data_IF_810967964757
#
_entry.id   IF_810967964757
#
_cell.length_a   1.000
_cell.length_b   1.000
_cell.length_c   1.000
_cell.angle_alpha   90.00
_cell.angle_beta   90.00
_cell.angle_gamma   90.00
#
_symmetry.space_group_name_H-M   'P 1'
#
loop_
_entity.id
_entity.type
_entity.pdbx_description
1 polymer ?
#
# COMPACT_ATOMS: atom_id res chain seq x y z
N UNK A 1 4.42 8.25 9.51
CA UNK A 1 3.30 7.99 8.96
C UNK A 1 2.79 9.37 8.58
N UNK A 2 2.39 10.62 9.14
CA UNK A 2 1.73 11.33 8.75
C UNK A 2 2.28 12.25 7.42
N UNK A 3 3.51 12.46 7.55
CA UNK A 3 4.36 12.55 6.33
C UNK A 3 4.35 12.26 4.94
N UNK A 4 4.21 10.19 4.92
CA UNK A 4 4.19 9.72 3.85
C UNK A 4 3.13 9.10 3.66
N UNK A 5 1.34 10.00 4.26
CA UNK A 5 0.38 9.91 4.14
C UNK A 5 -0.08 11.12 2.82
N UNK A 6 0.86 12.54 3.42
CA UNK A 6 0.77 13.76 3.11
C UNK A 6 2.01 13.55 1.29
N UNK A 7 2.75 13.18 1.49
CA UNK A 7 3.32 12.61 0.34
C UNK A 7 2.87 11.95 -0.80
N UNK A 8 2.69 10.55 -0.21
CA UNK A 8 1.41 9.85 -0.86
C UNK A 8 0.07 10.90 -2.04
N UNK A 9 -0.40 11.43 -1.08
CA UNK A 9 -1.72 12.37 -1.71
C UNK A 9 -0.95 13.30 -2.77
N UNK A 10 -0.06 13.55 -2.55
CA UNK A 10 0.58 14.46 -3.38
C UNK A 10 0.82 13.89 -4.92
N UNK A 11 1.58 12.82 -4.70
CA UNK A 11 1.54 12.18 -5.96
C UNK A 11 0.75 11.07 -6.28
N UNK A 12 -0.15 10.01 -5.42
CA UNK A 12 -1.73 9.60 -6.49
C UNK A 12 -2.34 10.44 -6.98
N UNK A 13 -2.42 11.90 -6.77
CA UNK A 13 -3.33 12.79 -7.09
C UNK A 13 -2.58 13.77 -8.47
N UNK A 14 -1.75 13.36 -8.69
CA UNK A 14 -0.78 14.26 -9.44
C UNK A 14 -1.08 14.15 -10.96
N UNK A 15 -1.28 15.13 -11.84
CA UNK A 15 -1.76 15.15 -13.37
C UNK A 15 -0.95 14.41 -14.05
N UNK A 16 0.77 14.36 -13.76
CA UNK A 16 1.42 13.15 -14.27
C UNK A 16 1.44 11.77 -14.67
N UNK A 17 0.85 11.53 -13.34
CA UNK A 17 -0.12 9.93 -13.06
C UNK A 17 -0.98 9.44 -13.11
N UNK A 18 -1.93 10.23 -14.06
CA UNK A 18 -3.86 9.79 -14.27
C UNK A 18 -3.37 8.67 -14.89
N UNK A 19 -2.57 7.83 -15.73
CA UNK A 19 -2.94 6.85 -16.28
C UNK A 19 -1.70 5.54 -16.09
N UNK A 20 -1.29 5.73 -14.50
CA UNK A 20 -0.48 4.69 -13.77
C UNK A 20 -0.95 3.91 -13.07
N UNK A 21 -0.39 2.66 -12.90
CA UNK A 21 -0.65 1.76 -11.52
C UNK A 21 -0.03 2.30 -10.62
N UNK A 22 0.31 1.92 -9.50
CA UNK A 22 0.62 2.42 -8.57
C UNK A 22 0.86 1.13 -7.19
N UNK A 23 2.29 0.85 -7.21
CA UNK A 23 2.59 -0.34 -6.02
C UNK A 23 2.65 0.31 -4.83
N UNK A 24 1.94 -0.27 -3.80
CA UNK A 24 2.05 0.65 -2.91
C UNK A 24 3.06 -0.54 -1.87
N UNK A 25 3.99 -0.24 -1.48
CA UNK A 25 4.76 -1.24 -0.52
C UNK A 25 4.69 -0.47 1.07
N UNK A 26 3.88 -0.92 1.82
CA UNK A 26 4.17 -1.20 3.45
C UNK A 26 5.20 -1.52 3.83
N UNK A 27 6.12 -1.15 4.38
CA UNK A 27 7.76 -1.94 4.20
C UNK A 27 7.67 -1.85 6.02
N UNK A 28 9.02 -3.03 6.81
CA UNK A 28 9.24 -2.76 7.90
C UNK A 28 7.95 -3.07 8.86
N UNK A 29 7.49 -4.33 8.22
CA UNK A 29 6.43 -5.21 8.66
C UNK A 29 6.58 -5.69 10.05
N UNK A 30 8.24 -6.47 9.98
CA UNK A 30 8.71 -7.17 11.48
C UNK A 30 8.86 -6.00 12.28
N UNK A 31 9.40 -4.90 12.11
CA UNK A 31 9.49 -3.51 13.22
C UNK A 31 7.71 -3.19 13.58
N UNK A 32 6.96 -3.22 12.56
CA UNK A 32 5.71 -2.63 13.03
C UNK A 32 4.92 -3.83 13.85
N UNK A 33 5.29 -5.31 13.57
CA UNK A 33 5.06 -6.03 14.37
C UNK A 33 5.41 -6.32 16.06
N UNK A 34 6.94 -5.67 15.73
CA UNK A 34 7.38 -5.93 17.64
C UNK A 34 6.77 -4.69 17.93
N UNK A 35 6.53 -3.53 17.03
CA UNK A 35 6.28 -2.23 18.08
C UNK A 35 4.66 -2.34 18.47
N UNK A 36 3.93 -2.88 17.82
CA UNK A 36 2.46 -2.99 18.07
C UNK A 36 1.88 -3.08 19.48
N UNK A 37 2.39 -4.11 19.84
CA UNK A 37 2.10 -4.76 21.15
C UNK A 37 2.69 -3.58 22.81
N UNK A 38 3.40 -3.20 22.16
CA UNK A 38 4.43 -2.32 23.22
C UNK A 38 3.67 -0.62 23.42
N UNK A 39 3.33 -0.21 21.28
CA UNK A 39 2.55 0.89 21.37
C UNK A 39 1.33 0.71 20.42
N UNK A 40 0.46 0.92 21.01
CA UNK A 40 -0.95 0.77 20.41
C UNK A 40 -1.46 1.58 19.50
N UNK A 41 -1.41 1.08 18.32
CA UNK A 41 -1.93 1.99 16.93
C UNK A 41 -2.83 3.56 17.53
N UNK A 42 -3.77 3.05 18.55
CA UNK A 42 -5.02 3.79 18.85
C UNK A 42 -4.24 5.11 19.60
N UNK A 43 -3.56 4.91 19.77
CA UNK A 43 -2.50 6.81 20.53
C UNK A 43 -2.08 7.23 19.67
N UNK A 44 -2.01 6.98 18.04
CA UNK A 44 -1.84 7.79 16.86
C UNK A 44 -2.54 7.89 16.33
N UNK A 45 -3.98 6.88 16.30
CA UNK A 45 -4.88 7.15 15.16
C UNK A 45 -5.98 6.55 16.08
N UNK A 46 -6.73 7.54 16.79
CA UNK A 46 -8.10 7.22 17.91
C UNK A 46 -9.05 6.39 17.48
N UNK A 47 -9.29 6.97 15.97
CA UNK A 47 -10.32 5.74 14.93
C UNK A 47 -10.25 4.57 14.67
N UNK A 48 -9.08 4.14 15.04
CA UNK A 48 -8.83 2.60 15.05
C UNK A 48 -9.10 1.60 16.08
N UNK A 49 -9.94 0.84 16.47
CA UNK A 49 -10.48 -0.06 17.62
C UNK A 49 -10.13 -1.67 16.79
N UNK A 50 -8.90 -1.96 16.71
CA UNK A 50 -9.03 -3.26 15.91
C UNK A 50 -7.99 -3.67 16.91
N UNK A 51 -7.07 -3.23 17.80
CA UNK A 51 -6.40 -3.54 19.28
C UNK A 51 -5.01 -4.00 18.57
N UNK A 52 -4.30 -4.52 19.19
CA UNK A 52 -3.10 -4.95 18.94
C UNK A 52 -2.87 -6.33 17.68
N UNK A 53 -3.93 -6.25 17.04
CA UNK A 53 -4.27 -7.24 16.15
C UNK A 53 -3.06 -7.14 14.55
N UNK A 54 -2.47 -7.60 14.72
CA UNK A 54 -1.19 -7.13 12.81
C UNK A 54 -2.19 -6.86 11.64
N UNK A 55 -3.07 -7.78 11.34
CA UNK A 55 -3.53 -8.02 10.00
C UNK A 55 -4.76 -6.34 10.35
N UNK A 56 -5.67 -6.25 10.70
CA UNK A 56 -5.98 -5.23 11.39
C UNK A 56 -5.89 -4.16 11.43
N UNK A 57 -4.54 -3.99 11.81
CA UNK A 57 -3.79 -2.48 12.02
C UNK A 57 -3.41 -2.48 11.16
N UNK A 58 -2.19 -2.96 9.72
CA UNK A 58 -2.31 -3.12 8.84
C UNK A 58 -3.39 -2.82 7.78
N UNK A 59 -4.06 -3.50 7.77
CA UNK A 59 -5.40 -2.93 6.63
C UNK A 59 -6.17 -1.57 6.91
N UNK A 60 -5.94 -1.53 8.67
CA UNK A 60 -6.67 -0.09 8.51
C UNK A 60 -5.28 1.11 8.20
N UNK A 61 -4.01 0.87 8.23
CA UNK A 61 -2.99 1.65 7.33
C UNK A 61 -3.19 1.82 6.25
N UNK A 62 -3.35 0.53 5.49
CA UNK A 62 -3.61 0.26 4.15
C UNK A 62 -5.03 1.36 3.65
N UNK A 63 -5.93 1.26 4.24
CA UNK A 63 -7.32 2.32 4.14
C UNK A 63 -6.84 3.48 4.56
N UNK A 64 -5.85 3.68 4.98
CA UNK A 64 -5.71 5.43 5.07
C UNK A 64 -4.88 6.04 4.14
N UNK A 65 -4.03 5.09 3.14
CA UNK A 65 -3.35 5.37 2.04
C UNK A 65 -4.56 5.58 1.07
N UNK A 66 -5.43 4.50 1.16
CA UNK A 66 -6.19 4.26 -0.02
C UNK A 66 -7.79 5.03 0.21
N UNK A 67 -7.70 6.24 1.19
CA UNK A 67 -8.37 7.00 1.08
C UNK A 67 -8.21 8.50 0.82
N UNK A 68 -6.53 9.41 -0.06
CA UNK A 68 -6.23 9.96 -0.35
C UNK A 68 -5.80 9.90 -1.58
N UNK A 69 -6.58 8.17 -2.65
CA UNK A 69 -6.72 8.12 -3.74
C UNK A 69 -7.71 8.95 -4.87
N UNK A 70 -7.78 10.30 -5.08
CA UNK A 70 -9.05 10.61 -5.55
C UNK A 70 -8.99 10.23 -7.09
N UNK A 71 -8.10 10.52 -7.14
CA UNK A 71 -7.82 9.85 -8.67
C UNK A 71 -8.42 8.16 -9.33
N UNK A 72 -8.70 7.48 -8.36
CA UNK A 72 -9.10 6.16 -8.63
C UNK A 72 -7.86 5.41 -9.38
N UNK A 73 -6.55 5.88 -9.43
CA UNK A 73 -5.72 5.23 -9.58
C UNK A 73 -5.56 3.72 -9.33
N UNK A 74 -5.80 2.88 -9.81
CA UNK A 74 -4.82 1.32 -9.79
C UNK A 74 -3.77 1.61 -8.89
N UNK A 75 -4.21 0.87 -7.19
CA UNK A 75 -2.80 0.13 -6.06
C UNK A 75 -3.05 -0.96 -5.77
N UNK A 76 -2.01 -1.30 -6.13
CA UNK A 76 -1.41 -2.61 -5.66
C UNK A 76 -0.54 -2.93 -4.46
N UNK A 77 -0.90 -2.93 -3.37
CA UNK A 77 -0.77 -3.16 -1.75
C UNK A 77 0.04 -4.40 -1.67
N UNK A 78 1.61 -4.27 -1.14
CA UNK A 78 1.96 -5.11 -0.48
C UNK A 78 2.83 -5.01 0.56
N UNK A 79 2.59 -6.03 2.03
CA UNK A 79 3.52 -5.81 2.72
C UNK A 79 4.60 -6.39 3.10
N UNK A 80 5.51 -5.57 3.20
CA UNK A 80 7.25 -5.71 3.14
C UNK A 80 7.52 -5.98 4.06
N UNK A 81 8.80 -6.57 4.05
CA UNK A 81 10.07 -6.28 5.27
C UNK A 81 11.48 -6.30 4.11
N UNK A 82 11.98 -5.24 4.42
CA UNK A 82 13.06 -5.08 3.55
C UNK A 82 14.91 -5.94 3.55
N UNK A 83 14.59 -6.71 4.37
CA UNK A 83 15.34 -7.93 4.26
C UNK A 83 15.14 -9.17 3.90
N UNK A 84 14.35 -9.29 3.53
CA UNK A 84 13.48 -10.44 2.48
C UNK A 84 13.69 -10.13 1.16
N UNK A 85 14.44 -9.89 0.71
CA UNK A 85 14.44 -10.00 -1.32
C UNK A 85 14.29 -11.25 -1.90
N UNK A 86 13.09 -12.01 -1.55
CA UNK A 86 12.75 -13.32 -2.03
C UNK A 86 10.97 -12.78 -2.43
N UNK A 87 10.69 -11.74 -1.75
CA UNK A 87 9.48 -11.04 -1.45
C UNK A 87 9.12 -10.30 -2.87
N UNK A 88 10.72 -9.34 -3.12
CA UNK A 88 10.49 -8.20 -3.81
C UNK A 88 10.30 -8.95 -5.57
N UNK A 89 10.88 -9.96 -5.79
CA UNK A 89 11.04 -10.53 -6.82
C UNK A 89 9.20 -10.88 -7.31
N UNK A 90 8.92 -11.38 -6.47
CA UNK A 90 7.45 -12.33 -6.17
C UNK A 90 6.57 -11.45 -6.84
N UNK A 91 6.52 -10.20 -5.89
CA UNK A 91 5.76 -8.47 -6.11
C UNK A 91 5.68 -8.42 -7.27
N UNK A 92 7.31 -8.08 -8.12
CA UNK A 92 7.69 -7.74 -9.42
C UNK A 92 6.94 -8.47 -10.48
N UNK A 93 6.86 -9.64 -10.40
CA UNK A 93 6.42 -10.70 -11.36
C UNK A 93 5.03 -10.27 -11.34
N UNK A 94 4.15 -10.43 -10.11
CA UNK A 94 2.57 -9.85 -10.11
C UNK A 94 2.48 -8.84 -10.71
N UNK A 95 3.02 -8.10 -10.16
CA UNK A 95 2.63 -6.44 -11.09
C UNK A 95 2.88 -6.64 -12.39
N UNK A 96 3.83 -7.17 -13.07
CA UNK A 96 4.06 -7.18 -14.28
C UNK A 96 2.90 -8.12 -15.24
N UNK A 97 2.78 -8.73 -14.71
CA UNK A 97 1.17 -9.41 -14.92
C UNK A 97 0.14 -8.75 -14.85
N UNK A 98 -0.27 -8.22 -13.48
CA UNK A 98 -1.43 -7.10 -13.96
C UNK A 98 -1.22 -5.94 -14.71
N UNK A 99 -0.23 -5.49 -14.85
CA UNK A 99 -0.03 -4.61 -16.10
C UNK A 99 -0.42 -4.86 -17.56
N UNK A 100 0.32 -6.04 -17.68
CA UNK A 100 0.26 -6.76 -18.72
C UNK A 100 -1.26 -7.13 -19.37
N UNK A 101 -2.03 -7.54 -18.26
CA UNK A 101 -3.08 -8.11 -18.38
C UNK A 101 -4.36 -6.55 -18.51
N UNK A 102 -4.23 -5.71 -18.01
CA UNK A 102 -4.85 -4.31 -18.03
C UNK A 102 -4.19 -3.71 -19.55
N UNK A 103 -2.98 -3.73 -20.35
CA UNK A 103 -2.71 -3.69 -21.40
C UNK A 103 -3.54 -4.43 -22.46
N UNK A 104 -3.16 -5.48 -22.33
CA UNK A 104 -4.05 -6.40 -23.15
C UNK A 104 -5.88 -6.09 -23.30
N UNK A 105 -6.39 -6.19 -22.35
CA UNK A 105 -7.43 -5.65 -22.29
C UNK A 105 -7.78 -4.83 -22.53
N UNK A 106 -6.52 -3.19 -22.66
CA UNK A 106 -6.72 -1.91 -23.34
C UNK A 106 -7.05 -2.08 -24.60
N UNK A 107 -6.02 -3.35 -24.84
CA UNK A 107 -5.99 -3.53 -26.74
C UNK A 107 -7.04 -4.03 -27.56
N UNK A 108 -8.09 -4.63 -26.89
CA UNK A 108 -9.44 -5.30 -27.15
C UNK A 108 -8.47 -6.90 -28.10
N UNK A 109 -7.63 -7.09 -26.78
CA UNK A 109 -7.27 -8.63 -27.60
C UNK A 109 -7.95 -9.62 -26.43
N UNK A 110 -7.61 -8.84 -25.17
CA UNK A 110 -8.90 -9.44 -24.17
C UNK A 110 -10.00 -9.56 -23.93
#
# INVERSE_FOLDING_TARGET
MQESLVLFESVINSRWFLRTSVILFLNKIDVFKAKLSKVPLEKYFPEYTGGPDINKAAKYILWRFTQTNRARLSVYPHLTQATDTSNIRLVFAAVKETILQNALRDSGIL
#
